data_IF_709550489846
#
_entry.id   IF_709550489846
#
_cell.length_a   1.000
_cell.length_b   1.000
_cell.length_c   1.000
_cell.angle_alpha   90.00
_cell.angle_beta   90.00
_cell.angle_gamma   90.00
#
_symmetry.space_group_name_H-M   'P 1'
#
loop_
_entity.id
_entity.type
_entity.pdbx_description
1 polymer ?
#
# COMPACT_ATOMS: atom_id res chain seq x y z
N UNK A 1 -32.34 14.38 27.69
CA UNK A 1 -31.43 13.52 27.65
C UNK A 1 -31.77 12.63 26.42
N UNK A 2 -30.96 13.38 25.28
CA UNK A 2 -30.66 12.84 23.77
C UNK A 2 -29.82 11.73 23.91
N UNK A 3 -30.20 10.57 23.16
CA UNK A 3 -29.10 9.90 22.77
C UNK A 3 -28.36 10.31 22.41
N UNK A 4 -27.25 10.80 22.38
CA UNK A 4 -26.00 10.96 21.06
C UNK A 4 -25.87 9.98 20.32
N UNK A 5 -26.80 10.07 18.78
CA UNK A 5 -26.29 9.01 17.93
C UNK A 5 -24.50 9.01 17.66
N UNK A 6 -24.17 7.83 17.95
CA UNK A 6 -22.79 7.19 18.57
C UNK A 6 -22.20 6.19 17.52
N UNK A 7 -22.58 7.11 16.03
CA UNK A 7 -22.15 6.34 14.65
C UNK A 7 -20.53 7.17 14.64
N UNK A 8 -19.66 6.31 14.94
CA UNK A 8 -18.37 6.67 15.16
C UNK A 8 -18.03 6.94 13.79
N UNK A 9 -18.66 7.06 13.00
CA UNK A 9 -18.08 7.48 11.40
C UNK A 9 -17.69 5.83 10.53
N UNK A 10 -18.48 4.85 11.03
CA UNK A 10 -18.76 3.49 10.09
C UNK A 10 -19.74 3.46 9.33
N UNK A 11 -19.66 4.06 8.38
CA UNK A 11 -20.20 3.76 7.24
C UNK A 11 -20.45 2.00 6.79
N UNK A 12 -21.65 2.07 5.76
CA UNK A 12 -21.82 1.05 5.12
C UNK A 12 -20.17 0.71 4.42
N UNK A 13 -20.15 2.34 3.22
CA UNK A 13 -18.95 1.89 2.40
C UNK A 13 -18.07 1.43 3.01
N UNK A 14 -17.00 2.12 4.21
CA UNK A 14 -16.22 1.91 5.13
C UNK A 14 -16.23 0.44 5.73
N UNK A 15 -17.65 0.28 5.97
CA UNK A 15 -17.71 -1.21 6.22
C UNK A 15 -17.31 -2.24 5.39
N UNK A 16 -17.67 -1.91 3.83
CA UNK A 16 -17.34 -2.99 3.16
C UNK A 16 -16.18 -2.83 2.39
N UNK A 17 -15.16 -1.81 2.44
CA UNK A 17 -13.62 -1.39 2.30
C UNK A 17 -12.96 -2.44 3.20
N UNK A 18 -13.31 -1.84 4.34
CA UNK A 18 -12.67 -2.66 5.81
C UNK A 18 -12.49 -4.30 5.47
N UNK A 19 -13.86 -5.16 5.38
CA UNK A 19 -13.77 -6.17 4.73
C UNK A 19 -13.00 -6.87 3.81
N UNK A 20 -13.11 -5.82 2.54
CA UNK A 20 -12.43 -6.35 1.36
C UNK A 20 -10.93 -6.53 1.86
N UNK A 21 -10.30 -5.28 2.48
CA UNK A 21 -8.73 -5.11 2.85
C UNK A 21 -8.40 -5.90 4.01
N UNK A 22 -9.44 -6.73 4.82
CA UNK A 22 -9.67 -7.50 6.07
C UNK A 22 -9.34 -8.97 5.06
N UNK A 23 -9.61 -9.36 3.98
CA UNK A 23 -9.63 -10.28 3.12
C UNK A 23 -7.84 -10.53 2.44
N UNK A 24 -8.11 -9.19 1.86
CA UNK A 24 -6.88 -9.41 1.19
C UNK A 24 -5.33 -9.04 2.26
N UNK A 25 -5.33 -8.79 3.14
CA UNK A 25 -4.82 -9.06 4.17
C UNK A 25 -3.98 -10.73 4.91
N UNK A 26 -5.34 -10.90 4.97
CA UNK A 26 -5.46 -12.29 5.30
C UNK A 26 -4.77 -13.54 3.94
N UNK A 27 -4.80 -12.94 2.83
CA UNK A 27 -4.44 -13.64 1.68
C UNK A 27 -3.00 -13.21 1.78
N UNK A 28 -2.63 -11.96 1.78
CA UNK A 28 -1.10 -12.10 1.89
C UNK A 28 -0.26 -12.39 3.35
N UNK A 29 -0.78 -12.36 4.22
CA UNK A 29 -0.41 -13.39 5.02
C UNK A 29 -0.21 -14.52 5.00
N UNK A 30 -1.35 -15.74 4.51
CA UNK A 30 -1.25 -16.71 4.51
C UNK A 30 -0.10 -17.25 3.26
N UNK A 31 -0.11 -16.12 2.17
CA UNK A 31 1.50 -16.13 0.93
C UNK A 31 2.74 -15.95 1.88
N UNK A 32 2.64 -15.32 2.99
CA UNK A 32 3.72 -15.19 3.92
C UNK A 32 4.60 -13.75 4.13
N UNK A 33 3.23 -13.04 3.31
CA UNK A 33 4.21 -11.71 4.10
C UNK A 33 4.01 -11.01 4.95
N UNK A 34 5.13 -10.22 4.98
CA UNK A 34 5.35 -9.28 6.30
C UNK A 34 4.30 -8.21 6.16
N UNK A 35 4.04 -6.89 7.11
CA UNK A 35 3.45 -5.82 7.16
C UNK A 35 3.64 -4.49 8.22
N UNK A 36 4.07 -3.62 7.27
CA UNK A 36 5.37 -3.10 6.83
C UNK A 36 4.39 -1.74 7.45
N UNK A 37 3.64 -1.47 9.55
CA UNK A 37 3.15 0.26 9.39
C UNK A 37 4.12 1.54 9.52
N UNK A 38 3.41 2.69 9.24
CA UNK A 38 3.72 4.03 9.18
C UNK A 38 3.04 4.91 9.85
N UNK A 39 3.56 5.59 10.33
CA UNK A 39 2.37 7.50 11.06
C UNK A 39 3.50 8.36 11.57
N UNK A 40 3.63 8.65 9.89
CA UNK A 40 4.93 9.88 10.06
C UNK A 40 3.90 11.15 11.09
N UNK A 41 2.91 11.44 11.57
CA UNK A 41 2.57 12.49 12.11
C UNK A 41 2.31 11.71 13.63
N UNK A 42 2.15 10.66 13.58
CA UNK A 42 1.66 10.16 15.20
C UNK A 42 2.18 8.16 14.96
N UNK A 43 3.55 8.64 15.33
CA UNK A 43 4.22 7.49 15.59
C UNK A 43 3.67 6.10 16.78
N UNK A 44 3.00 6.47 17.40
CA UNK A 44 2.27 5.53 18.07
C UNK A 44 1.78 4.86 17.54
N UNK A 45 0.46 5.11 16.41
CA UNK A 45 -0.17 4.47 15.70
C UNK A 45 0.78 3.38 15.09
N UNK A 46 1.51 3.53 14.34
CA UNK A 46 2.09 2.66 13.69
C UNK A 46 2.84 1.67 14.49
N UNK A 47 3.89 1.80 15.83
CA UNK A 47 3.63 0.92 16.83
C UNK A 47 2.78 -0.01 17.71
N UNK A 48 1.48 0.71 17.94
CA UNK A 48 0.59 0.24 17.94
C UNK A 48 -0.08 -1.36 17.23
N UNK A 49 -0.39 -0.58 15.78
CA UNK A 49 -0.29 -1.40 14.71
C UNK A 49 0.44 -2.88 14.70
N UNK A 50 2.01 -2.67 14.93
CA UNK A 50 2.87 -3.84 14.66
C UNK A 50 2.80 -4.38 15.88
N UNK A 51 2.19 -4.24 17.07
CA UNK A 51 2.06 -4.99 18.44
C UNK A 51 0.41 -5.94 18.07
N UNK A 52 -0.11 -5.31 17.65
CA UNK A 52 -0.83 -6.06 17.93
C UNK A 52 -1.36 -7.35 16.89
N UNK A 53 -0.44 -7.20 15.51
CA UNK A 53 0.03 -8.35 14.67
C UNK A 53 0.78 -9.38 15.21
N UNK A 54 1.81 -8.94 15.84
CA UNK A 54 3.30 -9.79 16.44
C UNK A 54 2.20 -10.12 17.66
N UNK A 55 1.69 -9.67 18.51
CA UNK A 55 1.20 -10.06 20.16
C UNK A 55 0.03 -10.40 19.96
N UNK A 56 -0.94 -10.82 19.55
CA UNK A 56 -2.40 -11.11 19.48
C UNK A 56 -3.33 -10.92 20.98
N UNK A 57 -4.05 -10.39 21.30
CA UNK A 57 -4.51 -10.04 22.69
C UNK A 57 -5.50 -10.95 22.54
N UNK A 58 -6.15 -11.92 22.01
CA UNK A 58 -7.28 -13.01 21.80
C UNK A 58 -6.18 -14.49 22.10
N UNK A 59 -6.37 -14.95 23.36
CA UNK A 59 -5.87 -16.15 23.22
C UNK A 59 -6.16 -17.45 22.21
N UNK A 60 -5.29 -18.04 21.62
CA UNK A 60 -4.77 -19.06 20.67
C UNK A 60 -5.20 -17.95 19.09
N UNK A 61 -4.97 -16.93 18.64
CA UNK A 61 -4.71 -16.15 17.28
C UNK A 61 -3.18 -16.60 17.45
N UNK A 62 -3.11 -16.72 15.57
CA UNK A 62 -1.82 -16.34 15.38
C UNK A 62 -0.89 -15.24 15.08
N UNK A 63 0.64 -15.11 15.54
CA UNK A 63 1.14 -13.88 15.34
C UNK A 63 1.35 -13.96 13.80
N UNK A 64 1.20 -12.67 13.65
CA UNK A 64 1.36 -12.37 11.78
C UNK A 64 2.17 -11.39 11.88
N UNK A 65 3.59 -11.39 11.02
CA UNK A 65 4.82 -10.08 11.19
C UNK A 65 4.24 -9.51 10.46
N UNK A 66 4.89 -8.44 11.66
CA UNK A 66 4.53 -6.76 11.50
C UNK A 66 5.83 -6.08 12.11
N UNK A 67 6.33 -4.95 11.33
CA UNK A 67 7.21 -3.79 12.01
C UNK A 67 7.11 -2.54 11.86
N UNK A 68 6.60 -1.69 13.01
CA UNK A 68 6.85 -0.22 12.83
C UNK A 68 7.56 0.52 11.62
N UNK A 69 7.40 1.10 11.26
CA UNK A 69 8.45 2.11 10.54
C UNK A 69 8.54 3.72 10.89
N UNK A 70 9.69 3.99 11.34
CA UNK A 70 9.09 5.15 12.62
C UNK A 70 11.04 6.12 12.11
N UNK A 71 11.16 7.57 12.23
CA UNK A 71 11.62 8.54 12.16
C UNK A 71 12.21 8.93 10.67
N UNK A 72 12.84 9.29 10.16
CA UNK A 72 13.05 10.25 8.90
C UNK A 72 13.22 9.43 7.60
N UNK A 73 12.86 10.02 6.53
CA UNK A 73 13.00 9.40 5.53
C UNK A 73 12.24 7.99 4.96
N UNK A 74 10.87 8.40 5.32
CA UNK A 74 10.17 7.07 4.97
C UNK A 74 10.32 6.41 4.06
N UNK A 75 10.32 7.35 2.70
CA UNK A 75 10.28 6.26 1.52
C UNK A 75 11.19 5.45 1.51
N UNK A 76 12.83 5.40 1.39
CA UNK A 76 13.84 4.99 1.34
C UNK A 76 13.36 3.55 2.46
N UNK A 77 12.82 3.89 3.42
CA UNK A 77 13.12 2.86 5.15
C UNK A 77 12.11 2.09 3.94
N UNK A 78 10.88 2.45 3.58
CA UNK A 78 10.09 1.28 2.85
C UNK A 78 10.35 0.54 1.87
N UNK A 79 11.16 1.56 1.10
CA UNK A 79 11.86 0.98 -0.30
C UNK A 79 12.95 -0.13 0.40
N UNK A 80 13.70 -0.15 1.00
CA UNK A 80 15.06 -1.32 1.58
C UNK A 80 13.99 -2.35 2.12
N UNK A 81 12.85 -1.52 3.01
CA UNK A 81 12.74 -2.84 3.88
C UNK A 81 11.57 -3.94 2.86
N UNK A 82 10.69 -3.91 2.38
CA UNK A 82 9.68 -4.40 1.66
C UNK A 82 9.82 -5.54 0.90
N UNK A 83 9.55 -6.68 0.40
CA UNK A 83 9.98 -7.38 -0.60
C UNK A 83 8.46 -7.51 -0.90
N UNK A 84 8.33 -8.28 -2.17
CA UNK A 84 6.89 -8.42 -3.45
C UNK A 84 6.11 -9.10 -2.52
N UNK A 85 5.05 -8.88 -2.19
CA UNK A 85 3.91 -9.59 -1.56
C UNK A 85 3.44 -8.83 -0.38
N UNK A 86 4.59 -8.20 0.14
CA UNK A 86 4.22 -7.49 1.61
C UNK A 86 3.24 -6.58 1.69
N UNK A 87 2.83 -5.77 2.91
CA UNK A 87 2.07 -4.84 3.08
C UNK A 87 3.03 -3.49 3.72
N UNK A 88 2.30 -2.55 2.79
CA UNK A 88 2.55 -1.31 3.90
C UNK A 88 0.75 -0.90 4.64
N UNK A 89 1.11 -0.89 5.57
CA UNK A 89 -0.13 0.58 6.15
C UNK A 89 0.70 1.67 6.83
N UNK A 90 -0.43 2.83 6.14
CA UNK A 90 -0.38 4.23 6.67
C UNK A 90 -1.17 4.51 7.24
N UNK A 91 -1.02 5.25 8.30
CA UNK A 91 -1.99 6.56 9.05
C UNK A 91 -1.31 7.50 8.82
N UNK A 92 -2.17 8.19 8.05
CA UNK A 92 -2.12 9.96 7.60
C UNK A 92 -2.83 10.67 7.32
N UNK A 93 -3.10 11.77 7.14
CA UNK A 93 -3.74 13.25 6.31
C UNK A 93 -3.58 12.40 4.93
N UNK A 94 -4.43 12.56 3.75
CA UNK A 94 -4.37 12.45 2.69
C UNK A 94 -3.40 13.51 1.93
N UNK A 95 -2.82 14.38 2.46
CA UNK A 95 -1.84 15.45 2.05
C UNK A 95 -0.53 15.28 2.44
N UNK A 96 -0.08 14.37 3.11
CA UNK A 96 0.82 13.86 3.81
C UNK A 96 1.89 13.23 2.51
N UNK A 97 2.94 14.11 2.13
CA UNK A 97 3.72 13.68 0.92
C UNK A 97 4.62 12.53 1.38
N UNK A 98 5.24 12.19 2.05
CA UNK A 98 5.81 10.91 2.28
C UNK A 98 4.80 9.47 1.91
N UNK A 99 3.87 9.47 2.31
CA UNK A 99 3.01 8.75 2.08
C UNK A 99 2.55 8.59 0.90
N UNK A 100 2.07 9.53 0.35
CA UNK A 100 1.69 9.93 -1.32
C UNK A 100 2.92 8.98 -1.72
N UNK A 101 4.10 9.81 -1.34
CA UNK A 101 5.24 9.25 -2.22
C UNK A 101 5.49 7.61 -2.36
N UNK A 102 5.16 7.00 -0.97
CA UNK A 102 5.48 5.35 -0.77
C UNK A 102 4.15 4.54 -1.15
N UNK A 103 2.80 5.54 -1.78
CA UNK A 103 1.45 4.52 -2.36
C UNK A 103 1.83 4.74 -3.61
N UNK A 104 2.30 5.58 -4.43
CA UNK A 104 2.56 5.50 -5.66
C UNK A 104 3.89 4.50 -6.17
N UNK A 105 4.98 4.41 -5.00
CA UNK A 105 5.78 3.19 -5.62
C UNK A 105 5.75 1.72 -5.38
N UNK A 106 4.74 1.73 -4.34
CA UNK A 106 4.67 0.54 -3.80
C UNK A 106 4.18 -0.38 -4.84
N UNK A 107 3.42 -0.33 -5.68
CA UNK A 107 2.78 -1.24 -7.13
C UNK A 107 4.15 -1.99 -7.86
N UNK A 108 4.62 -0.68 -7.84
CA UNK A 108 6.47 -1.26 -8.43
C UNK A 108 7.14 -2.06 -7.15
N UNK A 109 7.24 -1.82 -6.48
CA UNK A 109 7.61 -2.53 -5.62
C UNK A 109 6.88 -4.17 -5.23
N UNK A 110 5.58 -4.08 -5.81
CA UNK A 110 4.98 -5.24 -5.73
C UNK A 110 3.76 -5.37 -4.19
N UNK A 111 4.08 -4.25 -3.49
CA UNK A 111 3.73 -4.37 -2.45
C UNK A 111 1.62 -3.78 -2.45
N UNK A 112 0.80 -4.45 -1.46
CA UNK A 112 -0.23 -4.08 -1.38
C UNK A 112 -0.04 -2.75 -0.23
N UNK A 113 -1.10 -2.06 -0.41
CA UNK A 113 -1.10 -0.80 0.01
C UNK A 113 -2.50 -0.50 1.03
N UNK A 114 -2.17 0.25 2.20
CA UNK A 114 -3.40 0.51 2.92
C UNK A 114 -3.35 1.97 3.63
N UNK A 115 -4.04 2.60 3.36
CA UNK A 115 -4.10 3.94 3.88
C UNK A 115 -5.22 4.17 4.65
N UNK A 116 -5.23 4.09 5.99
CA UNK A 116 -6.30 5.05 7.06
C UNK A 116 -5.77 6.54 6.94
N UNK A 117 -7.43 7.08 7.23
CA UNK A 117 -6.72 8.36 8.01
C UNK A 117 -8.50 9.05 8.20
N UNK A 118 -8.60 10.24 8.07
CA UNK A 118 -9.69 11.40 7.97
C UNK A 118 -9.93 12.42 7.17
N UNK A 119 -11.13 12.78 7.16
CA UNK A 119 -11.49 13.97 6.94
C UNK A 119 -11.33 14.21 5.19
N UNK A 120 -10.89 15.03 4.61
CA UNK A 120 -10.51 14.73 2.94
C UNK A 120 -10.00 13.25 2.67
N UNK A 121 -10.52 12.75 1.59
CA UNK A 121 -10.18 11.47 1.19
C UNK A 121 -9.22 11.82 -0.07
N UNK A 122 -7.91 10.56 0.01
CA UNK A 122 -7.22 10.60 -1.26
C UNK A 122 -7.72 10.22 -2.41
N UNK A 123 -7.58 10.87 -3.71
CA UNK A 123 -8.12 10.35 -4.62
C UNK A 123 -8.23 8.68 -5.36
N UNK A 124 -9.39 8.48 -5.60
CA UNK A 124 -9.61 6.54 -6.02
C UNK A 124 -8.09 6.21 -7.17
N UNK A 125 -7.84 4.92 -6.12
CA UNK A 125 -6.67 4.72 -6.75
C UNK A 125 -5.18 4.79 -6.12
N UNK A 126 -5.34 5.98 -5.16
CA UNK A 126 -4.01 6.04 -4.32
C UNK A 126 -3.54 5.05 -3.51
N UNK A 127 -4.21 4.19 -2.85
CA UNK A 127 -3.96 2.86 -2.57
C UNK A 127 -4.68 1.58 -3.22
N UNK A 128 -4.33 0.57 -2.77
CA UNK A 128 -5.03 -1.14 -3.14
C UNK A 128 -6.26 -0.50 -2.10
N UNK A 129 -5.89 -0.03 -1.11
CA UNK A 129 -7.27 -0.23 0.29
C UNK A 129 -7.23 1.38 0.81
N UNK A 130 -8.19 1.66 1.13
CA UNK A 130 -8.25 3.36 1.79
C UNK A 130 -9.65 3.08 2.42
N UNK A 131 -9.10 3.08 4.06
CA UNK A 131 -9.60 3.08 4.99
C UNK A 131 -10.00 4.44 5.86
N UNK A 132 -11.06 5.06 5.37
CA UNK A 132 -11.37 6.50 5.73
C UNK A 132 -12.37 6.81 6.98
N UNK A 133 -12.46 8.07 7.67
CA UNK A 133 -13.25 8.04 8.39
C UNK A 133 -13.76 9.57 8.38
N UNK A 134 -15.11 9.70 7.95
CA UNK A 134 -15.65 11.08 6.98
C UNK A 134 -15.79 12.01 8.03
N UNK A 135 -16.05 11.87 9.44
CA UNK A 135 -15.71 13.17 10.21
C UNK A 135 -14.72 13.91 10.30
N UNK A 136 -13.78 14.84 10.25
CA UNK A 136 -13.42 15.68 9.80
C UNK A 136 -13.02 16.32 11.79
N UNK A 137 -13.26 15.52 12.39
CA UNK A 137 -12.71 15.71 14.00
C UNK A 137 -11.06 15.52 14.25
N UNK A 138 -10.50 16.98 14.39
CA UNK A 138 -9.49 17.24 14.22
C UNK A 138 -8.65 16.14 15.80
N UNK A 139 -9.66 15.76 16.39
CA UNK A 139 -9.26 15.12 17.50
C UNK A 139 -9.06 13.65 17.17
N UNK A 140 -9.53 12.78 15.55
CA UNK A 140 -9.60 11.66 15.23
C UNK A 140 -8.31 10.74 15.58
N UNK A 141 -7.15 11.18 15.39
CA UNK A 141 -5.75 10.95 16.03
C UNK A 141 -5.38 10.35 17.04
N UNK A 142 -6.38 11.17 18.23
CA UNK A 142 -6.37 10.72 19.51
C UNK A 142 -7.79 10.47 20.27
N UNK A 143 -8.41 10.34 19.82
CA UNK A 143 -9.77 10.09 20.45
C UNK A 143 -10.12 8.62 20.70
N UNK A 144 -9.65 7.82 19.60
CA UNK A 144 -9.20 6.18 19.76
C UNK A 144 -10.32 5.85 18.25
N UNK A 145 -10.66 6.92 17.22
CA UNK A 145 -11.61 6.20 16.27
C UNK A 145 -10.20 5.70 15.37
N UNK A 146 -9.19 5.67 15.05
CA UNK A 146 -8.02 4.87 14.07
C UNK A 146 -7.68 3.81 15.23
N UNK A 147 -8.05 3.56 16.18
CA UNK A 147 -7.27 2.39 17.02
C UNK A 147 -8.83 1.63 16.98
N UNK A 148 -9.98 1.51 17.06
CA UNK A 148 -11.37 0.99 16.66
C UNK A 148 -10.79 0.53 15.18
N UNK A 149 -10.56 1.46 14.54
CA UNK A 149 -10.53 1.19 13.14
C UNK A 149 -9.28 -0.28 12.57
N UNK A 150 -8.70 -0.15 13.06
CA UNK A 150 -7.64 -1.43 12.84
C UNK A 150 -7.34 -2.06 13.97
N UNK A 151 -7.82 -2.21 14.72
CA UNK A 151 -8.31 -3.32 15.70
C UNK A 151 -9.61 -4.44 14.54
N UNK A 152 -10.42 -3.63 14.36
CA UNK A 152 -11.37 -4.28 13.36
C UNK A 152 -10.72 -5.08 11.94
N UNK A 153 -10.19 -3.96 11.55
CA UNK A 153 -9.09 -4.46 10.27
C UNK A 153 -8.62 -6.48 11.34
N UNK A 154 -7.67 -6.14 12.25
CA UNK A 154 -7.10 -7.10 12.44
C UNK A 154 -7.72 -8.00 12.51
N UNK A 155 -9.08 -8.11 13.30
CA UNK A 155 -10.33 -9.11 14.29
C UNK A 155 -10.69 -10.00 12.81
N UNK A 156 -11.26 -8.71 11.67
CA UNK A 156 -11.59 -9.65 10.86
C UNK A 156 -10.27 -10.21 9.47
N UNK A 157 -9.26 -9.83 9.55
CA UNK A 157 -8.26 -10.98 9.51
C UNK A 157 -7.86 -11.58 9.58
N UNK A 158 -8.22 -11.79 10.86
CA UNK A 158 -8.25 -13.09 11.69
C UNK A 158 -9.50 -14.08 11.64
N UNK A 159 -10.96 -13.25 11.51
CA UNK A 159 -11.72 -14.12 10.79
C UNK A 159 -11.87 -15.08 9.49
N UNK A 160 -11.06 -14.14 8.97
CA UNK A 160 -10.74 -15.16 7.35
C UNK A 160 -9.73 -15.99 7.58
N UNK A 161 -8.80 -16.25 8.59
CA UNK A 161 -8.18 -18.08 8.91
C UNK A 161 -8.50 -18.45 9.37
N UNK A 162 -9.85 -18.08 10.22
CA UNK A 162 -10.62 -19.38 10.16
C UNK A 162 -11.76 -19.88 9.39
N UNK A 163 -11.62 -19.48 8.09
CA UNK A 163 -12.27 -19.69 6.93
C UNK A 163 -11.55 -20.10 5.73
N UNK A 164 -10.40 -20.92 6.00
CA UNK A 164 -9.21 -20.87 4.97
C UNK A 164 -9.75 -21.31 2.94
N UNK A 165 -11.12 -21.43 2.92
CA UNK A 165 -11.61 -21.73 1.90
C UNK A 165 -11.63 -20.16 0.89
N UNK A 166 -11.39 -19.12 1.60
CA UNK A 166 -11.64 -17.89 1.17
C UNK A 166 -10.20 -17.49 1.04
N UNK A 167 -9.54 -17.98 1.30
CA UNK A 167 -7.84 -17.82 1.32
C UNK A 167 -7.20 -18.32 0.31
N UNK A 168 -7.80 -18.93 -0.45
CA UNK A 168 -7.58 -20.01 -2.16
C UNK A 168 -7.66 -18.53 -2.97
N UNK A 169 -6.83 -18.71 -4.08
CA UNK A 169 -6.85 -18.05 -5.27
C UNK A 169 -7.65 -18.14 -6.14
N UNK A 170 -8.73 -17.58 -6.46
CA UNK A 170 -9.47 -17.96 -7.90
C UNK A 170 -9.11 -17.46 -8.93
N UNK A 171 -7.48 -17.07 -8.96
CA UNK A 171 -6.87 -16.22 -10.53
C UNK A 171 -6.31 -17.61 -10.86
N UNK A 172 -6.94 -17.68 -11.83
CA UNK A 172 -6.32 -18.83 -13.00
C UNK A 172 -5.49 -18.02 -13.95
N UNK A 173 -4.05 -18.33 -13.95
CA UNK A 173 -2.97 -18.14 -14.63
C UNK A 173 -3.58 -18.34 -15.82
N UNK A 174 -4.07 -17.66 -16.91
CA UNK A 174 -4.18 -18.05 -18.35
C UNK A 174 -3.00 -17.21 -18.76
N UNK A 175 -1.95 -18.29 -19.28
CA UNK A 175 -0.91 -17.38 -19.72
C UNK A 175 -0.82 -16.66 -20.57
N UNK A 176 -1.25 -15.49 -20.51
CA UNK A 176 -1.41 -14.72 -21.68
C UNK A 176 0.09 -13.90 -22.24
N UNK A 177 0.29 -14.09 -23.18
CA UNK A 177 1.48 -13.68 -23.75
C UNK A 177 1.58 -11.65 -23.61
N UNK A 178 2.66 -11.32 -22.68
CA UNK A 178 3.16 -10.48 -22.47
C UNK A 178 3.29 -9.06 -23.79
N UNK A 179 4.12 -9.57 -24.63
CA UNK A 179 3.93 -8.84 -25.86
C UNK A 179 2.40 -8.57 -26.72
N UNK A 180 1.47 -9.38 -26.46
CA UNK A 180 0.59 -9.89 -27.29
C UNK A 180 -0.68 -8.41 -26.37
N UNK A 181 -0.29 -8.34 -24.78
CA UNK A 181 -1.22 -8.12 -23.90
C UNK A 181 -0.81 -6.34 -24.00
N UNK A 182 -2.20 -5.68 -23.92
CA UNK A 182 -1.84 -4.27 -23.83
C UNK A 182 -1.98 -3.85 -22.45
N UNK A 183 -0.67 -4.67 -21.98
CA UNK A 183 -0.77 -4.18 -20.37
C UNK A 183 0.82 -3.68 -20.41
N UNK A 184 0.78 -2.16 -19.36
CA UNK A 184 1.63 -1.60 -19.21
C UNK A 184 2.24 -2.15 -17.36
N UNK A 185 3.45 -1.86 -17.14
CA UNK A 185 3.96 -2.27 -15.69
C UNK A 185 4.78 -1.10 -15.35
N UNK A 186 4.09 -1.05 -13.66
CA UNK A 186 4.68 -0.06 -13.18
C UNK A 186 5.79 -0.25 -12.84
N UNK A 187 6.89 0.64 -13.16
CA UNK A 187 8.61 0.05 -12.73
C UNK A 187 9.15 1.66 -12.03
N UNK A 188 10.46 1.36 -10.85
CA UNK A 188 11.42 2.54 -11.00
C UNK A 188 12.58 2.38 -11.49
N UNK A 189 13.04 3.20 -11.53
CA UNK A 189 14.23 3.68 -12.40
C UNK A 189 15.28 2.69 -11.05
N UNK A 190 16.01 2.46 -11.18
CA UNK A 190 17.23 1.63 -10.23
C UNK A 190 18.93 2.65 -10.94
N UNK A 191 18.54 2.33 -11.87
CA UNK A 191 20.06 3.00 -12.86
C UNK A 191 19.70 3.34 -14.25
N UNK A 192 20.24 4.34 -15.04
CA UNK A 192 20.15 4.01 -16.46
C UNK A 192 21.75 3.86 -16.83
N UNK A 193 22.01 3.40 -17.82
CA UNK A 193 23.53 2.76 -18.31
C UNK A 193 23.24 3.48 -20.43
N UNK A 194 24.88 4.24 -20.58
CA UNK A 194 24.86 4.76 -21.40
C UNK A 194 24.51 4.16 -22.85
N UNK A 195 24.47 2.93 -22.86
CA UNK A 195 24.03 2.31 -23.88
C UNK A 195 22.27 2.36 -24.56
N UNK A 196 21.41 3.30 -23.61
CA UNK A 196 20.16 3.57 -24.46
C UNK A 196 19.28 2.50 -23.20
N UNK A 197 19.76 1.88 -21.97
CA UNK A 197 18.93 1.38 -21.32
C UNK A 197 18.78 1.45 -19.99
N UNK A 198 17.95 1.05 -19.04
CA UNK A 198 17.47 1.24 -17.81
C UNK A 198 17.62 -0.05 -17.05
N UNK A 199 17.86 -0.03 -15.74
CA UNK A 199 17.30 -1.49 -14.92
C UNK A 199 16.47 -0.49 -13.96
N UNK A 200 15.46 -1.31 -13.81
CA UNK A 200 14.18 -0.88 -13.73
C UNK A 200 13.72 -2.38 -12.14
N UNK A 201 12.95 -1.71 -11.24
CA UNK A 201 12.60 -2.64 -10.31
C UNK A 201 11.16 -2.84 -10.90
N UNK A 202 10.04 -3.96 -10.97
CA UNK A 202 9.12 -3.91 -10.61
C UNK A 202 8.79 -4.67 -10.01
N UNK A 203 7.05 -5.02 -10.11
CA UNK A 203 6.79 -6.16 -8.83
C UNK A 203 7.02 -7.11 -9.06
N UNK A 204 7.36 -8.06 -10.45
CA UNK A 204 8.03 -8.99 -10.50
C UNK A 204 9.48 -9.01 -10.52
N UNK A 205 9.86 -8.17 -10.13
CA UNK A 205 11.47 -8.42 -10.24
C UNK A 205 12.55 -7.04 -10.95
N UNK A 206 13.61 -7.07 -10.95
CA UNK A 206 14.48 -6.55 -11.40
C UNK A 206 14.46 -6.86 -13.11
N UNK A 207 14.57 -5.81 -13.49
CA UNK A 207 14.59 -5.83 -15.38
C UNK A 207 15.61 -5.14 -16.25
N UNK A 208 15.85 -5.02 -17.19
CA UNK A 208 16.43 -4.50 -18.14
C UNK A 208 15.41 -4.35 -19.07
N UNK A 209 14.90 -3.05 -19.34
CA UNK A 209 14.68 -2.10 -20.21
C UNK A 209 15.10 -1.28 -21.35
N UNK A 210 14.64 -1.06 -22.05
CA UNK A 210 15.04 -0.49 -23.34
C UNK A 210 14.61 1.54 -23.25
N UNK A 211 15.73 2.18 -22.67
CA UNK A 211 14.94 3.72 -22.49
C UNK A 211 15.03 4.89 -23.74
N UNK A 212 15.14 4.22 -24.77
CA UNK A 212 15.63 5.26 -25.88
C UNK A 212 14.24 6.34 -26.15
N UNK A 213 13.27 6.02 -25.88
CA UNK A 213 12.12 6.70 -26.00
C UNK A 213 11.51 7.39 -24.57
N UNK A 214 12.44 7.02 -23.74
CA UNK A 214 12.27 8.28 -22.34
C UNK A 214 13.66 8.60 -21.82
N UNK A 215 13.96 10.16 -21.69
CA UNK A 215 15.53 10.63 -21.96
C UNK A 215 14.98 11.93 -21.28
N UNK A 216 16.33 12.54 -20.32
CA UNK A 216 17.20 12.04 -19.29
C UNK A 216 16.04 10.97 -18.17
N UNK A 217 16.33 9.86 -17.91
CA UNK A 217 16.28 9.00 -16.51
C UNK A 217 17.33 9.47 -15.55
N UNK A 218 16.50 9.19 -14.19
CA UNK A 218 17.43 9.30 -12.95
C UNK A 218 16.58 8.22 -11.94
N UNK A 219 16.85 7.56 -10.71
CA UNK A 219 17.24 6.56 -9.87
C UNK A 219 15.93 7.05 -8.72
N UNK A 220 14.67 6.36 -9.27
CA UNK A 220 13.44 6.37 -8.77
C UNK A 220 12.74 7.28 -9.32
N UNK A 221 12.79 7.58 -10.34
CA UNK A 221 11.39 8.01 -11.67
C UNK A 221 11.15 7.06 -11.59
N UNK A 222 9.49 7.23 -11.47
CA UNK A 222 8.39 5.83 -11.99
C UNK A 222 8.42 6.14 -13.74
N UNK A 223 8.19 4.82 -14.00
CA UNK A 223 8.10 4.31 -15.64
C UNK A 223 7.32 3.24 -16.06
N UNK A 224 6.67 3.20 -16.90
CA UNK A 224 5.91 2.32 -17.53
C UNK A 224 6.51 1.67 -18.41
N UNK A 225 6.56 0.24 -18.21
CA UNK A 225 7.44 -0.90 -18.88
C UNK A 225 6.41 -1.40 -19.82
N UNK A 226 6.54 -1.85 -21.20
CA UNK A 226 5.49 -2.43 -22.01
C UNK A 226 6.46 -3.15 -23.22
N UNK A 227 6.55 -4.63 -22.70
CA UNK A 227 6.88 -5.84 -23.62
C UNK A 227 8.89 -5.44 -23.93
N UNK A 228 9.49 -5.46 -22.40
CA UNK A 228 10.96 -4.56 -22.31
C UNK A 228 11.32 -3.49 -22.87
N UNK A 229 10.42 -2.29 -23.15
CA UNK A 229 10.65 -0.77 -23.64
C UNK A 229 10.09 0.23 -22.34
N UNK A 230 10.72 1.17 -21.80
CA UNK A 230 10.08 2.14 -21.50
C UNK A 230 9.02 3.38 -22.24
N UNK A 231 7.78 3.17 -21.84
CA UNK A 231 6.82 3.72 -22.96
C UNK A 231 6.63 5.48 -22.14
N UNK A 232 7.02 5.24 -21.60
CA UNK A 232 6.80 6.88 -20.47
C UNK A 232 7.03 7.16 -19.21
N UNK A 233 7.12 8.04 -18.61
CA UNK A 233 7.14 8.71 -17.20
C UNK A 233 5.73 8.12 -16.40
N UNK A 234 5.37 7.59 -15.42
CA UNK A 234 4.10 7.00 -14.41
C UNK A 234 3.47 8.25 -13.61
N UNK A 235 4.61 9.64 -13.94
CA UNK A 235 4.25 10.32 -13.10
C UNK A 235 3.80 11.46 -14.25
N UNK A 236 2.18 12.12 -13.51
CA UNK A 236 1.32 12.75 -14.57
C UNK A 236 2.14 14.24 -14.93
N UNK A 237 3.54 14.47 -15.05
CA UNK A 237 4.40 15.73 -14.97
C UNK A 237 5.18 15.72 -16.47
N UNK A 238 4.53 15.17 -17.54
CA UNK A 238 5.03 15.27 -18.81
C UNK A 238 4.75 16.65 -18.93
N UNK A 239 4.18 17.20 -18.55
CA UNK A 239 4.35 18.83 -19.05
C UNK A 239 5.02 19.88 -18.36
N UNK A 240 5.58 19.53 -17.12
CA UNK A 240 6.39 20.71 -16.56
C UNK A 240 8.33 20.47 -16.63
N UNK A 241 8.58 18.93 -16.94
CA UNK A 241 10.20 19.16 -17.46
C UNK A 241 10.70 19.69 -19.07
N UNK A 242 9.62 19.67 -20.06
CA UNK A 242 9.94 20.41 -21.39
C UNK A 242 9.62 22.05 -21.28
N UNK A 243 9.39 22.39 -20.36
CA UNK A 243 9.71 24.27 -20.72
C UNK A 243 11.22 24.48 -19.89
#
# INVERSE_FOLDING_TARGET
>A
MTVADTDPGFDPDLATDLAATALDLAKRFAAGATLWATAPTWEPHAAHIAVEFVHPVIMGKRALPAVALTGPDLVDQVRLSVSTGDIVIAVADADCAEVLSVMRRAPAWGVTTVWIGSGTRPPAGAADHVLWLEDPDPSAPTNGSFVLLYHLLWELTHVCFEHPGVLKSTAGTAAVCVTCSDQGRLGEVVSEAADGTATVRTAAGIETADSALVAPLVPGDLVLVHAGTLIGLADGEDMERNR
#
